data_IF_291361529430
#
_entry.id   IF_291361529430
#
_cell.length_a   1.000
_cell.length_b   1.000
_cell.length_c   1.000
_cell.angle_alpha   90.00
_cell.angle_beta   90.00
_cell.angle_gamma   90.00
#
_symmetry.space_group_name_H-M   'P 1'
#
loop_
_entity.id
_entity.type
_entity.pdbx_description
1 polymer ?
#
# COMPACT_ATOMS: atom_id res chain seq x y z
N UNK A 1 -9.62 73.80 -25.86
CA UNK A 1 -10.95 72.80 -25.79
C UNK A 1 -10.44 71.27 -26.39
N UNK A 2 -9.45 70.94 -27.72
CA UNK A 2 -9.15 69.74 -27.99
C UNK A 2 -8.39 68.76 -27.22
N UNK A 3 -6.97 69.51 -26.27
CA UNK A 3 -6.36 69.22 -25.25
C UNK A 3 -6.84 67.88 -24.32
N UNK A 4 -7.85 68.88 -23.51
CA UNK A 4 -8.71 68.69 -22.39
C UNK A 4 -9.23 67.11 -22.74
N UNK A 5 -9.76 66.77 -23.58
CA UNK A 5 -10.94 65.56 -24.76
C UNK A 5 -9.80 64.44 -24.58
N UNK A 6 -8.49 64.95 -25.54
CA UNK A 6 -7.21 64.24 -25.72
C UNK A 6 -6.57 63.25 -24.10
N UNK A 7 -6.83 63.99 -23.25
CA UNK A 7 -6.35 63.93 -21.72
C UNK A 7 -7.20 63.14 -21.19
N UNK A 8 -8.69 62.92 -21.42
CA UNK A 8 -9.46 62.63 -20.38
C UNK A 8 -9.48 61.14 -21.69
N UNK A 9 -9.82 60.76 -22.51
CA UNK A 9 -9.45 59.89 -23.58
C UNK A 9 -8.75 58.92 -22.93
N UNK A 10 -7.22 59.44 -23.06
CA UNK A 10 -6.29 58.78 -22.15
C UNK A 10 -6.18 58.15 -21.37
N UNK A 11 -6.32 59.30 -20.20
CA UNK A 11 -6.86 58.63 -18.57
C UNK A 11 -8.22 57.07 -18.60
N UNK A 12 -9.14 57.30 -19.52
CA UNK A 12 -9.96 56.14 -19.62
C UNK A 12 -9.64 55.08 -20.05
N UNK A 13 -8.81 55.07 -21.45
CA UNK A 13 -8.34 54.24 -21.93
C UNK A 13 -6.96 53.38 -21.27
N UNK A 14 -6.69 53.84 -19.99
CA UNK A 14 -5.22 53.50 -19.18
C UNK A 14 -6.15 52.88 -17.80
N UNK A 15 -7.22 53.74 -17.64
CA UNK A 15 -8.16 52.97 -16.75
C UNK A 15 -8.80 51.69 -16.75
N UNK A 16 -8.86 51.58 -18.06
CA UNK A 16 -9.75 50.58 -18.58
C UNK A 16 -8.95 49.73 -18.84
N UNK A 17 -7.68 49.81 -19.38
CA UNK A 17 -6.58 48.90 -19.48
C UNK A 17 -5.81 48.32 -18.28
N UNK A 18 -5.76 48.76 -17.06
CA UNK A 18 -5.57 48.56 -15.71
C UNK A 18 -6.27 47.95 -15.14
N UNK A 19 -7.78 48.08 -15.50
CA UNK A 19 -9.00 46.87 -14.87
C UNK A 19 -8.72 45.71 -15.94
N UNK A 20 -8.84 45.95 -17.14
CA UNK A 20 -8.31 44.60 -17.75
C UNK A 20 -7.66 43.79 -17.53
N UNK A 21 -6.36 44.40 -17.23
CA UNK A 21 -5.24 43.40 -16.68
C UNK A 21 -5.75 42.86 -15.18
N UNK A 22 -5.93 43.51 -14.39
CA UNK A 22 -6.37 42.97 -13.22
C UNK A 22 -7.15 42.06 -13.05
N UNK A 23 -8.55 42.47 -13.62
CA UNK A 23 -9.06 40.85 -14.43
C UNK A 23 -8.81 39.98 -14.49
N UNK A 24 -7.58 40.17 -15.93
CA UNK A 24 -7.18 38.92 -16.54
C UNK A 24 -6.02 38.08 -15.69
N UNK A 25 -5.22 39.26 -14.49
CA UNK A 25 -4.66 38.48 -13.28
C UNK A 25 -5.30 37.90 -12.50
N UNK A 26 -6.53 37.93 -12.02
CA UNK A 26 -7.45 37.54 -11.29
C UNK A 26 -7.95 36.66 -11.74
N UNK A 27 -8.42 36.35 -13.00
CA UNK A 27 -9.49 35.21 -13.59
C UNK A 27 -7.88 33.71 -13.59
N UNK A 28 -6.47 34.34 -13.81
CA UNK A 28 -5.44 33.76 -14.27
C UNK A 28 -4.74 33.04 -12.81
N UNK A 29 -5.13 33.63 -11.61
CA UNK A 29 -4.62 33.28 -10.30
C UNK A 29 -5.73 32.41 -9.77
N UNK A 30 -7.00 32.73 -9.92
CA UNK A 30 -8.04 31.78 -9.54
C UNK A 30 -7.59 30.84 -10.31
N UNK A 31 -7.72 30.37 -11.65
CA UNK A 31 -7.63 29.05 -12.46
C UNK A 31 -6.32 28.63 -11.92
N UNK A 32 -5.14 29.06 -11.84
CA UNK A 32 -3.63 28.30 -11.23
C UNK A 32 -3.98 27.63 -9.70
N UNK A 33 -4.83 28.24 -8.71
CA UNK A 33 -5.51 28.06 -7.70
C UNK A 33 -5.70 26.85 -7.24
N UNK A 34 -7.23 26.59 -8.31
CA UNK A 34 -8.05 25.68 -8.17
C UNK A 34 -7.45 24.43 -8.80
N UNK A 35 -6.48 24.58 -10.02
CA UNK A 35 -5.65 23.71 -10.64
C UNK A 35 -4.84 22.94 -9.49
N UNK A 36 -4.41 23.98 -8.78
CA UNK A 36 -3.53 23.52 -7.65
C UNK A 36 -4.17 22.67 -6.68
N UNK A 37 -5.33 22.78 -6.20
CA UNK A 37 -5.87 22.13 -5.22
C UNK A 37 -6.66 21.22 -5.22
N UNK A 38 -7.07 20.75 -7.17
CA UNK A 38 -7.18 19.84 -7.41
C UNK A 38 -5.91 18.78 -7.13
N UNK A 39 -5.27 19.02 -7.63
CA UNK A 39 -4.34 18.13 -7.58
C UNK A 39 -3.97 17.75 -6.44
N UNK A 40 -3.90 18.69 -5.39
CA UNK A 40 -3.20 18.12 -4.18
C UNK A 40 -4.78 17.13 -3.40
N UNK A 41 -5.17 17.09 -3.87
CA UNK A 41 -7.00 16.57 -3.33
C UNK A 41 -7.05 15.03 -4.47
N UNK A 42 -5.84 15.00 -5.53
CA UNK A 42 -5.94 13.72 -5.94
C UNK A 42 -4.68 13.19 -5.71
N UNK A 43 -3.58 13.23 -5.29
CA UNK A 43 -2.16 13.04 -4.36
C UNK A 43 -2.79 12.74 -3.43
N UNK A 44 -4.33 13.22 -2.38
CA UNK A 44 -4.69 13.15 -0.95
C UNK A 44 -5.06 11.62 -1.27
N UNK A 45 -6.26 11.41 -2.23
CA UNK A 45 -7.20 10.33 -1.91
C UNK A 45 -6.61 9.02 -2.59
N UNK A 46 -5.48 9.29 -4.10
CA UNK A 46 -5.15 7.50 -4.48
C UNK A 46 -3.65 7.62 -4.11
N UNK A 47 -2.93 8.69 -3.69
CA UNK A 47 -1.53 8.24 -2.98
C UNK A 47 -1.59 7.81 -1.71
N UNK A 48 -1.76 9.03 -0.56
CA UNK A 48 -1.32 8.96 0.50
C UNK A 48 -3.07 7.98 1.26
N UNK A 49 -4.20 8.18 0.83
CA UNK A 49 -5.06 7.87 1.11
C UNK A 49 -5.46 6.48 0.51
N UNK A 50 -4.40 5.67 -0.76
CA UNK A 50 -4.76 5.04 -1.49
C UNK A 50 -3.75 3.94 -1.55
N UNK A 51 -2.68 4.00 -2.42
CA UNK A 51 -1.59 3.09 -2.50
C UNK A 51 -1.02 3.38 -1.43
N UNK A 52 -0.53 4.54 -1.18
CA UNK A 52 0.57 4.53 -0.08
C UNK A 52 0.08 3.58 2.23
N UNK A 53 -1.17 4.17 1.92
CA UNK A 53 -1.82 3.07 2.83
C UNK A 53 -1.74 1.86 2.77
N UNK A 54 -1.85 1.47 1.85
CA UNK A 54 -2.12 -0.34 1.38
C UNK A 54 -1.02 -0.87 1.92
N UNK A 55 0.46 -0.23 0.84
CA UNK A 55 1.74 -0.15 1.11
C UNK A 55 2.10 -0.06 2.59
N UNK A 56 1.66 0.70 3.41
CA UNK A 56 2.26 0.84 4.80
C UNK A 56 1.59 -0.35 5.56
N UNK A 57 0.00 -0.62 5.14
CA UNK A 57 -0.53 -1.65 6.07
C UNK A 57 0.69 -3.02 5.62
N UNK A 58 0.94 -3.55 4.33
CA UNK A 58 1.67 -4.60 4.23
C UNK A 58 2.70 -4.91 4.81
N UNK A 59 3.42 -3.74 4.89
CA UNK A 59 4.98 -3.88 5.34
C UNK A 59 4.63 -3.96 7.00
N UNK A 60 3.79 -2.97 7.93
CA UNK A 60 3.39 -3.15 9.16
C UNK A 60 2.64 -5.16 9.29
N UNK A 61 1.81 -5.17 8.59
CA UNK A 61 1.71 -7.08 8.69
C UNK A 61 2.60 -7.73 8.46
N UNK A 62 3.86 -7.71 7.55
CA UNK A 62 5.04 -8.62 7.27
C UNK A 62 5.63 -8.28 8.79
N UNK A 63 6.08 -6.93 8.82
CA UNK A 63 6.74 -6.86 10.08
C UNK A 63 6.34 -7.78 11.76
N UNK A 64 5.24 -7.47 11.64
CA UNK A 64 4.71 -8.42 12.65
C UNK A 64 4.40 -9.39 12.53
N UNK A 65 4.00 -10.16 11.33
CA UNK A 65 4.46 -11.90 11.13
C UNK A 65 6.01 -12.11 11.21
N UNK A 66 7.40 -11.57 10.95
CA UNK A 66 8.73 -11.76 10.99
C UNK A 66 8.88 -11.27 12.48
N UNK A 67 8.41 -10.89 13.54
CA UNK A 67 8.32 -11.07 15.19
C UNK A 67 7.64 -12.28 15.03
N UNK A 68 6.27 -12.08 15.24
CA UNK A 68 6.03 -13.83 15.65
C UNK A 68 6.64 -14.95 15.30
N UNK A 69 7.38 -14.85 14.22
CA UNK A 69 7.81 -16.00 13.93
C UNK A 69 9.35 -16.08 14.33
N UNK A 70 10.35 -14.92 14.45
CA UNK A 70 11.47 -15.01 15.26
C UNK A 70 10.84 -15.58 17.06
N UNK A 71 9.96 -14.99 17.32
CA UNK A 71 9.68 -15.77 18.48
C UNK A 71 9.35 -16.99 18.80
N UNK A 72 8.54 -17.50 17.76
CA UNK A 72 8.42 -18.91 17.75
C UNK A 72 9.73 -19.79 17.53
N UNK A 73 10.53 -19.26 16.64
CA UNK A 73 11.98 -20.18 16.30
C UNK A 73 12.49 -20.21 17.47
N UNK A 74 12.45 -19.06 18.27
CA UNK A 74 12.83 -18.79 19.71
C UNK A 74 12.55 -20.18 20.45
N UNK A 75 11.18 -20.40 21.09
CA UNK A 75 10.56 -21.67 21.62
C UNK A 75 10.99 -22.96 20.95
N UNK A 76 10.67 -22.85 19.88
CA UNK A 76 11.41 -24.47 19.30
C UNK A 76 12.23 -24.45 19.33
N UNK A 77 13.97 -23.85 19.26
CA UNK A 77 15.01 -23.88 19.13
C UNK A 77 15.18 -24.52 21.25
N UNK A 78 14.52 -23.50 21.79
CA UNK A 78 14.66 -23.98 23.37
C UNK A 78 13.73 -24.72 23.90
N UNK A 79 13.02 -25.40 23.37
CA UNK A 79 12.13 -26.63 23.68
C UNK A 79 12.99 -27.57 23.43
N UNK A 80 13.58 -28.00 22.25
CA UNK A 80 14.60 -28.38 21.68
C UNK A 80 15.53 -28.86 22.31
N UNK A 81 16.37 -27.56 22.88
CA UNK A 81 17.20 -28.13 23.85
C UNK A 81 16.91 -28.27 25.42
N UNK A 82 15.39 -28.21 25.43
CA UNK A 82 15.08 -28.82 27.31
C UNK A 82 14.94 -27.46 27.99
N UNK A 83 15.68 -26.41 27.50
CA UNK A 83 15.71 -25.00 28.02
C UNK A 83 14.62 -24.74 28.70
N UNK A 84 14.56 -24.34 30.09
CA UNK A 84 13.35 -23.69 30.76
C UNK A 84 12.86 -22.47 30.46
N UNK A 85 13.79 -21.59 30.35
CA UNK A 85 13.91 -20.33 29.58
C UNK A 85 13.17 -19.81 28.24
N UNK A 86 12.15 -19.31 28.49
CA UNK A 86 11.40 -18.81 27.52
C UNK A 86 9.90 -20.18 26.96
N UNK A 87 9.13 -20.59 28.02
CA UNK A 87 8.08 -21.58 28.39
C UNK A 87 7.58 -20.88 26.75
N UNK A 88 6.45 -21.54 26.18
CA UNK A 88 5.61 -21.60 25.13
C UNK A 88 4.52 -20.33 25.77
N UNK A 89 4.30 -20.45 26.93
CA UNK A 89 3.35 -19.16 27.61
C UNK A 89 4.11 -18.02 27.55
N UNK A 90 5.03 -17.74 27.44
CA UNK A 90 5.95 -16.95 27.65
C UNK A 90 6.13 -16.13 26.23
N UNK A 91 6.09 -17.46 25.52
CA UNK A 91 6.11 -17.04 23.82
C UNK A 91 4.89 -16.06 23.26
N UNK A 92 3.87 -17.26 23.79
CA UNK A 92 2.64 -16.45 23.37
C UNK A 92 1.83 -15.22 23.99
N UNK A 93 2.75 -14.96 24.69
CA UNK A 93 2.51 -13.72 25.69
C UNK A 93 3.52 -12.21 24.74
N UNK A 94 4.61 -12.97 23.87
CA UNK A 94 5.29 -11.99 23.06
C UNK A 94 4.77 -11.55 21.80
N UNK A 95 4.13 -12.58 21.27
CA UNK A 95 3.24 -12.44 20.04
C UNK A 95 2.39 -11.20 20.18
N UNK A 96 2.84 -10.14 18.85
CA UNK A 96 2.60 -9.27 18.13
C UNK A 96 1.02 -9.50 18.06
N UNK A 97 -0.17 -9.06 17.90
CA UNK A 97 -1.45 -9.42 17.36
C UNK A 97 -1.36 -8.59 16.36
N UNK A 98 -2.10 -9.25 14.99
CA UNK A 98 -1.76 -9.36 14.03
C UNK A 98 -3.85 -9.19 13.84
N UNK A 99 -3.80 -7.52 13.25
CA UNK A 99 -5.38 -7.21 12.91
C UNK A 99 -5.62 -7.27 11.67
N UNK A 100 -6.73 -8.09 11.27
CA UNK A 100 -7.01 -8.16 10.01
C UNK A 100 -7.82 -6.57 9.76
N UNK A 101 -7.03 -5.76 8.96
CA UNK A 101 -7.52 -4.40 8.05
C UNK A 101 -8.43 -4.64 6.98
N UNK A 102 -9.41 -5.84 7.18
CA UNK A 102 -10.91 -5.52 6.14
C UNK A 102 -11.74 -4.50 6.38
N UNK A 103 -11.36 -3.03 6.32
CA UNK A 103 -11.65 -1.79 6.64
C UNK A 103 -11.64 -0.88 5.24
N UNK A 104 -10.73 -1.65 4.71
CA UNK A 104 -9.90 -0.91 3.62
C UNK A 104 -11.05 -0.45 2.29
N UNK A 105 -11.99 -0.79 2.04
CA UNK A 105 -13.47 -0.98 0.99
C UNK A 105 -12.86 0.26 0.21
N UNK A 106 -12.48 1.30 0.32
CA UNK A 106 -12.32 3.32 -0.52
C UNK A 106 -10.81 2.17 -0.63
N UNK A 107 -9.97 1.97 -0.04
CA UNK A 107 -8.57 1.62 -0.89
C UNK A 107 -9.09 0.77 -1.89
N UNK A 108 -9.51 -0.44 -2.25
CA UNK A 108 -9.85 -1.32 -2.97
C UNK A 108 -10.63 -0.06 -4.34
N UNK A 109 -11.78 0.11 -3.81
CA UNK A 109 -12.33 1.20 -4.98
C UNK A 109 -11.46 2.27 -5.31
N UNK A 110 -10.04 2.52 -5.24
CA UNK A 110 -9.48 3.77 -5.31
C UNK A 110 -8.19 3.18 -6.20
N UNK A 111 -7.80 2.03 -6.07
CA UNK A 111 -7.30 1.20 -6.60
C UNK A 111 -7.35 0.65 -8.26
N UNK A 112 -8.37 -0.20 -7.73
CA UNK A 112 -9.04 -0.48 -9.01
C UNK A 112 -10.03 0.58 -10.07
N UNK A 113 -9.92 1.61 -9.46
CA UNK A 113 -10.44 2.54 -10.36
C UNK A 113 -8.80 3.29 -11.04
N UNK A 114 -8.12 3.28 -10.21
CA UNK A 114 -6.86 4.17 -11.06
C UNK A 114 -6.20 3.27 -11.84
N UNK A 115 -6.39 1.89 -11.46
CA UNK A 115 -5.70 1.02 -12.51
C UNK A 115 -6.30 0.06 -13.24
N UNK A 116 -7.83 0.70 -13.51
CA UNK A 116 -9.11 -0.02 -14.03
C UNK A 116 -8.85 -1.08 -14.36
N UNK A 117 -8.34 -2.08 -13.39
CA UNK A 117 -7.94 -3.54 -12.99
C UNK A 117 -8.24 -4.05 -11.81
N UNK A 118 -8.32 -5.23 -11.44
CA UNK A 118 -8.47 -5.69 -9.87
C UNK A 118 -7.90 -6.35 -9.13
N UNK A 119 -6.56 -7.06 -10.66
CA UNK A 119 -5.72 -8.32 -10.12
C UNK A 119 -4.28 -7.49 -8.92
N UNK A 120 -4.60 -6.68 -8.87
CA UNK A 120 -3.13 -5.92 -8.04
C UNK A 120 -4.09 -6.08 -6.52
N UNK A 121 -5.64 -5.62 -6.09
CA UNK A 121 -6.10 -6.12 -5.08
C UNK A 121 -5.85 -7.76 -5.14
N UNK A 122 -6.49 -8.06 -5.51
CA UNK A 122 -6.74 -9.89 -5.21
C UNK A 122 -5.50 -10.48 -4.95
N UNK A 123 -3.99 -10.15 -5.67
CA UNK A 123 -3.06 -10.76 -5.48
C UNK A 123 -2.39 -10.18 -4.09
N UNK A 124 -3.03 -9.27 -3.69
CA UNK A 124 -2.73 -8.17 -2.19
C UNK A 124 -3.53 -8.79 -1.54
N UNK A 125 -4.96 -9.72 -1.79
CA UNK A 125 -5.71 -9.74 -0.59
C UNK A 125 -5.10 -11.84 -0.34
N UNK A 126 -4.84 -11.77 -1.25
CA UNK A 126 -4.40 -13.50 -1.36
C UNK A 126 -3.11 -13.61 -0.47
N UNK A 127 -2.03 -12.73 -0.94
CA UNK A 127 -0.98 -12.90 0.04
C UNK A 127 -1.35 -12.03 1.59
N UNK A 128 -2.05 -11.23 1.15
CA UNK A 128 -2.70 -10.64 3.26
C UNK A 128 -3.01 -11.91 3.71
N UNK A 129 -3.81 -12.54 2.92
CA UNK A 129 -4.62 -13.81 3.50
C UNK A 129 -3.87 -14.89 3.81
N UNK A 130 -2.64 -15.44 2.77
CA UNK A 130 -1.69 -15.85 3.33
C UNK A 130 -1.41 -15.95 4.60
N UNK A 131 -0.52 -14.44 4.73
CA UNK A 131 0.43 -14.47 5.81
C UNK A 131 -0.60 -14.14 7.02
N UNK A 132 -1.88 -14.19 7.32
CA UNK A 132 -2.90 -13.83 8.02
C UNK A 132 -2.90 -15.33 8.86
N UNK A 133 -3.06 -16.15 7.85
CA UNK A 133 -3.72 -17.42 8.14
C UNK A 133 -1.63 -18.79 8.74
N UNK A 134 -0.57 -17.80 8.07
CA UNK A 134 0.49 -18.54 8.56
C UNK A 134 0.91 -18.38 9.49
N UNK A 135 0.50 -16.72 9.87
CA UNK A 135 0.29 -16.49 11.76
C UNK A 135 -0.58 -17.36 13.03
N UNK A 136 -1.64 -17.30 12.74
CA UNK A 136 -2.62 -18.20 13.25
C UNK A 136 -2.23 -19.48 13.11
N UNK A 137 -1.66 -20.17 11.98
CA UNK A 137 -1.11 -21.16 12.34
C UNK A 137 0.51 -20.99 13.18
N UNK A 138 0.99 -20.26 13.20
CA UNK A 138 2.28 -20.15 13.86
C UNK A 138 1.94 -19.99 15.46
N UNK A 139 0.89 -19.30 15.89
CA UNK A 139 0.13 -19.23 17.28
C UNK A 139 -0.25 -20.91 17.42
N UNK A 140 -0.84 -21.37 17.12
CA UNK A 140 -1.46 -22.90 16.98
C UNK A 140 -0.12 -23.58 17.03
N UNK A 141 0.99 -24.14 16.14
CA UNK A 141 2.14 -24.36 16.72
C UNK A 141 2.44 -24.21 18.23
N UNK A 142 2.41 -23.08 19.19
CA UNK A 142 3.03 -22.86 20.04
C UNK A 142 2.22 -23.45 21.36
N UNK A 143 0.78 -23.11 21.02
CA UNK A 143 -0.11 -23.45 21.97
C UNK A 143 0.06 -25.22 21.98
N UNK A 144 0.04 -25.84 21.05
CA UNK A 144 0.26 -27.17 21.27
C UNK A 144 1.64 -27.55 22.08
N UNK A 145 2.46 -26.75 22.04
CA UNK A 145 3.55 -27.24 22.65
C UNK A 145 3.59 -26.65 24.19
N UNK A 146 2.51 -25.80 24.36
CA UNK A 146 2.14 -25.67 26.03
C UNK A 146 1.42 -27.04 26.66
N UNK A 147 0.76 -27.47 25.39
CA UNK A 147 -0.14 -28.65 26.15
C UNK A 147 0.70 -30.08 25.64
N UNK A 148 1.94 -30.34 25.39
CA UNK A 148 2.08 -31.24 24.75
C UNK A 148 3.09 -31.65 25.99
N UNK A 149 3.14 -33.16 26.61
CA UNK A 149 3.89 -33.40 27.64
C UNK A 149 5.31 -33.74 27.07
N UNK A 150 5.44 -34.45 25.94
CA UNK A 150 6.94 -34.74 25.41
C UNK A 150 6.51 -34.25 24.10
N UNK A 151 7.64 -33.03 23.53
CA UNK A 151 7.69 -33.09 21.72
C UNK A 151 9.02 -33.71 21.51
N UNK A 152 9.29 -34.84 20.83
CA UNK A 152 10.08 -35.10 19.88
C UNK A 152 11.10 -34.49 19.04
N UNK A 153 12.60 -34.21 19.38
CA UNK A 153 13.32 -33.51 18.44
C UNK A 153 13.36 -33.31 16.78
N UNK A 154 12.85 -34.72 16.53
CA UNK A 154 12.82 -34.63 15.53
C UNK A 154 11.29 -34.10 14.72
N UNK A 155 10.29 -33.88 15.38
CA UNK A 155 9.08 -33.36 14.97
C UNK A 155 9.46 -31.82 15.16
N UNK A 156 10.38 -31.37 16.33
CA UNK A 156 10.55 -29.68 16.18
C UNK A 156 11.65 -29.66 15.31
N UNK A 157 12.44 -30.53 14.83
CA UNK A 157 13.55 -29.53 14.06
C UNK A 157 12.33 -29.80 12.24
N UNK A 158 11.48 -30.99 12.20
CA UNK A 158 10.19 -30.75 11.04
C UNK A 158 9.67 -29.36 11.42
N UNK A 159 8.89 -29.05 12.30
CA UNK A 159 8.08 -27.83 12.50
C UNK A 159 8.98 -26.15 11.76
N UNK A 160 10.38 -26.28 13.03
CA UNK A 160 11.44 -25.78 12.15
C UNK A 160 11.66 -24.92 10.65
N UNK A 161 11.92 -26.53 10.15
CA UNK A 161 12.03 -26.62 8.56
C UNK A 161 10.76 -25.59 8.37
N UNK A 162 9.53 -26.41 8.36
CA UNK A 162 8.37 -25.71 7.57
C UNK A 162 7.85 -24.21 7.55
N UNK A 163 8.05 -23.93 9.01
CA UNK A 163 7.98 -22.70 9.27
C UNK A 163 9.21 -21.48 8.42
N UNK A 164 10.19 -22.24 8.63
CA UNK A 164 11.75 -21.63 7.54
C UNK A 164 11.15 -21.50 6.29
N UNK A 165 10.68 -22.59 5.72
CA UNK A 165 10.07 -22.37 4.24
C UNK A 165 9.52 -21.57 4.15
N UNK A 166 7.81 -21.53 4.65
CA UNK A 166 6.90 -20.43 4.73
C UNK A 166 7.16 -19.31 4.71
N UNK A 167 8.07 -19.07 5.56
CA UNK A 167 8.74 -17.97 6.10
C UNK A 167 9.31 -16.88 4.78
N UNK A 168 9.83 -17.75 4.10
CA UNK A 168 10.75 -17.33 2.45
C UNK A 168 9.99 -17.28 1.77
N UNK A 169 8.81 -17.98 1.74
CA UNK A 169 7.98 -17.83 0.28
C UNK A 169 7.29 -16.56 0.73
N UNK A 170 6.72 -16.37 1.70
CA UNK A 170 5.75 -15.20 2.60
C UNK A 170 6.41 -14.18 2.21
N UNK A 171 7.83 -13.91 2.35
CA UNK A 171 8.48 -12.58 1.93
C UNK A 171 8.73 -12.33 0.80
N UNK A 172 8.78 -13.38 -0.35
CA UNK A 172 9.14 -13.24 -1.66
C UNK A 172 7.81 -12.43 -2.16
N UNK A 173 6.49 -13.50 -1.87
CA UNK A 173 5.30 -12.79 -1.79
C UNK A 173 5.21 -11.39 -1.95
N UNK A 174 4.79 -11.33 -0.52
CA UNK A 174 4.76 -9.61 0.15
C UNK A 174 5.62 -8.46 -0.28
N UNK A 175 6.92 -9.18 -0.69
CA UNK A 175 7.99 -8.54 -1.29
C UNK A 175 7.41 -7.92 -2.75
N UNK A 176 6.98 -9.04 -3.72
CA UNK A 176 6.56 -8.56 -4.96
C UNK A 176 5.05 -7.32 -4.84
N UNK A 177 4.40 -7.94 -4.07
CA UNK A 177 2.82 -7.01 -3.83
C UNK A 177 3.46 -5.48 -3.43
N UNK A 178 4.40 -5.29 -2.38
CA UNK A 178 5.05 -4.28 -2.22
C UNK A 178 5.81 -3.53 -2.92
N UNK A 179 6.32 -4.34 -3.76
CA UNK A 179 7.18 -3.64 -5.29
C UNK A 179 6.10 -3.44 -6.29
N UNK A 180 5.06 -3.35 -6.60
CA UNK A 180 4.01 -3.16 -7.26
C UNK A 180 3.30 -1.77 -6.90
N UNK A 181 3.22 -1.65 -5.30
CA UNK A 181 2.19 -0.83 -4.75
C UNK A 181 3.56 0.20 -5.29
N UNK A 182 4.37 0.33 -4.85
CA UNK A 182 5.58 1.28 -4.77
C UNK A 182 6.07 1.89 -6.16
N UNK A 183 5.95 1.33 -7.08
CA UNK A 183 6.00 1.76 -8.68
C UNK A 183 4.67 2.20 -9.34
N UNK A 184 3.47 2.13 -8.73
CA UNK A 184 2.37 3.28 -8.46
C UNK A 184 2.61 4.12 -7.76
N UNK A 185 2.80 4.25 -7.01
CA UNK A 185 3.05 5.50 -5.81
C UNK A 185 4.32 6.52 -6.89
N UNK A 186 5.55 5.87 -7.14
CA UNK A 186 6.29 6.39 -8.21
C UNK A 186 5.54 7.24 -9.22
N UNK A 187 5.13 6.70 -10.17
CA UNK A 187 4.46 6.86 -11.53
C UNK A 187 3.35 7.90 -10.82
N UNK A 188 2.20 8.01 -9.52
CA UNK A 188 1.34 8.39 -8.80
C UNK A 188 2.59 10.20 -8.91
N UNK A 189 3.81 9.95 -8.04
CA UNK A 189 4.41 11.00 -7.76
C UNK A 189 4.72 11.93 -8.45
N UNK A 190 5.34 11.36 -9.68
CA UNK A 190 6.19 11.88 -11.05
C UNK A 190 5.00 12.74 -11.59
N UNK A 191 3.37 12.60 -11.85
CA UNK A 191 2.63 12.68 -12.52
C UNK A 191 1.99 13.98 -11.69
N UNK A 192 1.51 14.96 -12.09
CA UNK A 192 0.94 16.13 -12.28
C UNK A 192 -0.20 15.95 -12.76
N UNK A 193 -1.28 15.18 -11.71
CA UNK A 193 -2.49 14.57 -12.42
C UNK A 193 -3.88 15.44 -11.67
N UNK A 194 -4.64 15.48 -12.59
CA UNK A 194 -5.71 16.13 -12.08
C UNK A 194 -7.21 14.88 -12.38
N UNK A 195 -8.41 15.51 -11.71
CA UNK A 195 -9.28 14.44 -11.94
C UNK A 195 -9.63 13.63 -12.79
N UNK A 196 -9.37 14.55 -14.38
CA UNK A 196 -9.50 13.66 -15.70
C UNK A 196 -9.09 13.49 -16.05
N UNK A 197 -7.24 13.14 -15.75
CA UNK A 197 -6.50 12.43 -16.13
C UNK A 197 -6.33 10.91 -15.21
N UNK A 198 -6.82 10.66 -14.55
CA UNK A 198 -7.29 9.82 -13.22
C UNK A 198 -7.63 8.25 -13.93
N UNK A 199 -8.55 8.92 -15.18
CA UNK A 199 -9.18 7.78 -16.21
C UNK A 199 -8.03 7.17 -16.96
N UNK A 200 -6.93 8.03 -17.47
CA UNK A 200 -6.18 7.81 -18.50
C UNK A 200 -4.83 7.08 -17.49
N UNK A 201 -4.86 7.41 -16.56
CA UNK A 201 -3.65 6.77 -15.79
C UNK A 201 -3.08 5.29 -16.15
N UNK A 202 -4.37 4.10 -16.01
CA UNK A 202 -4.26 2.72 -16.60
C UNK A 202 -4.37 2.98 -17.87
N UNK A 203 -3.74 3.96 -19.10
CA UNK A 203 -3.46 3.87 -20.43
C UNK A 203 -1.68 4.29 -20.45
N UNK A 204 -1.47 5.13 -19.35
CA UNK A 204 0.05 5.00 -19.40
C UNK A 204 0.73 3.72 -19.94
N UNK A 205 1.57 3.55 -20.77
CA UNK A 205 2.16 2.86 -21.30
C UNK A 205 3.12 1.75 -20.13
N UNK A 206 3.70 2.36 -19.01
CA UNK A 206 4.26 2.23 -17.74
C UNK A 206 2.85 1.35 -17.10
N UNK A 207 1.80 2.20 -17.01
CA UNK A 207 1.43 1.96 -16.08
C UNK A 207 0.39 0.44 -16.41
N UNK A 208 0.11 0.62 -17.95
CA UNK A 208 -0.34 -0.51 -18.55
C UNK A 208 0.22 -1.68 -18.50
N UNK A 209 1.56 -1.69 -18.47
CA UNK A 209 2.39 -2.92 -18.60
C UNK A 209 2.78 -3.67 -17.30
N UNK A 210 3.09 -2.53 -16.39
CA UNK A 210 2.59 -3.12 -14.71
C UNK A 210 1.56 -3.49 -14.43
N UNK A 211 0.37 -3.49 -15.11
CA UNK A 211 -0.70 -4.27 -14.86
C UNK A 211 -0.90 -5.74 -15.67
N UNK A 212 -0.24 -5.76 -16.43
CA UNK A 212 -0.37 -6.88 -17.21
C UNK A 212 0.69 -7.65 -16.46
N UNK A 213 1.82 -7.50 -15.92
CA UNK A 213 2.96 -7.89 -14.85
C UNK A 213 1.70 -8.70 -13.88
N UNK A 214 1.32 -7.41 -13.61
CA UNK A 214 0.11 -8.12 -12.19
C UNK A 214 -0.39 -9.33 -12.52
N UNK A 215 -1.25 -9.20 -13.52
CA UNK A 215 -2.48 -9.65 -13.85
C UNK A 215 -1.68 -11.07 -14.08
N UNK A 216 -0.43 -11.29 -14.87
CA UNK A 216 0.29 -12.82 -15.22
C UNK A 216 0.59 -13.50 -14.13
N UNK A 217 1.18 -12.63 -13.41
CA UNK A 217 1.32 -13.21 -11.91
C UNK A 217 0.33 -13.54 -10.99
N UNK A 218 -0.88 -12.64 -10.92
CA UNK A 218 -1.91 -13.86 -10.32
C UNK A 218 -2.54 -14.78 -11.02
N UNK A 219 -2.65 -14.92 -12.29
CA UNK A 219 -3.09 -15.78 -12.71
C UNK A 219 -2.03 -17.54 -12.66
N UNK A 220 -0.41 -16.89 -12.61
CA UNK A 220 0.37 -17.88 -12.10
C UNK A 220 0.18 -18.91 -10.69
N UNK A 221 -0.15 -17.30 -10.01
CA UNK A 221 -0.16 -18.11 -8.16
C UNK A 221 -2.16 -18.86 -8.47
N UNK A 222 -2.75 -18.70 -9.56
CA UNK A 222 -4.12 -19.10 -8.81
C UNK A 222 -4.04 -20.58 -9.70
N UNK A 223 -4.22 -21.36 -8.63
CA UNK A 223 -4.46 -23.12 -9.29
C UNK A 223 -5.53 -23.12 -10.69
N UNK A 224 -5.53 -23.16 -11.88
CA UNK A 224 -6.56 -23.24 -12.40
C UNK A 224 -7.55 -24.37 -12.44
N UNK A 225 -8.88 -23.27 -11.94
CA UNK A 225 -10.01 -24.45 -11.59
C UNK A 225 -10.49 -25.31 -12.49
#
# INVERSE_FOLDING_TARGET
MFELEVHIYKVLATGFASLLMAYLAAKFALKSFFKQKEYELVKDRYLNNGVDKVRAYNIELITNFNWNYCQVQKCLARTYHEEKSFPPEACLKSLRDIGDINACGLEHTRITRLLNDDSLWQLNEHVVGNVLSQNEWLIRVVETLQYSEKSTPEALLKLKNETEETQKELHIQMSCVTSFLTEVTDILEESQMDFSSIKRFSTDATVSTLVENIRDLWHSEMPKT
#
